data_IF_233246587972
#
_entry.id   IF_233246587972
#
_cell.length_a   1.000
_cell.length_b   1.000
_cell.length_c   1.000
_cell.angle_alpha   90.00
_cell.angle_beta   90.00
_cell.angle_gamma   90.00
#
_symmetry.space_group_name_H-M   'P 1'
#
loop_
_entity.id
_entity.type
_entity.pdbx_description
1 polymer ?
#
# COMPACT_ATOMS: atom_id res chain seq x y z
N UNK A 1 70.21 49.47 -24.02
CA UNK A 1 70.59 48.74 -25.46
C UNK A 1 68.91 48.04 -25.80
N UNK A 2 68.67 48.95 -26.79
CA UNK A 2 67.49 48.74 -27.35
C UNK A 2 67.94 47.56 -28.64
N UNK A 3 66.75 46.90 -28.31
CA UNK A 3 66.41 46.19 -29.74
C UNK A 3 64.64 45.61 -29.75
N UNK A 4 63.75 45.98 -30.94
CA UNK A 4 62.56 46.06 -31.25
C UNK A 4 62.38 44.83 -31.66
N UNK A 5 61.54 44.33 -31.34
CA UNK A 5 60.92 43.61 -32.60
C UNK A 5 59.03 43.89 -32.81
N UNK A 6 58.75 44.48 -34.13
CA UNK A 6 57.98 45.29 -34.26
C UNK A 6 57.64 44.47 -35.65
N UNK A 7 56.02 43.67 -36.05
CA UNK A 7 55.60 43.26 -37.10
C UNK A 7 54.45 42.35 -36.32
N UNK A 8 53.10 43.77 -36.90
CA UNK A 8 52.13 44.03 -37.60
C UNK A 8 51.15 42.25 -37.77
N UNK A 9 50.07 43.22 -36.91
CA UNK A 9 48.65 42.90 -37.50
C UNK A 9 48.40 41.89 -38.60
N UNK A 10 47.26 41.04 -38.36
CA UNK A 10 46.36 40.00 -39.18
C UNK A 10 45.08 40.24 -38.44
N UNK A 11 44.07 40.96 -38.86
CA UNK A 11 42.53 41.04 -38.41
C UNK A 11 41.67 39.95 -39.60
N UNK A 12 41.41 38.86 -38.89
CA UNK A 12 40.28 38.11 -39.71
C UNK A 12 39.16 38.40 -38.51
N UNK A 13 38.16 38.22 -38.53
CA UNK A 13 36.90 38.10 -37.42
C UNK A 13 36.58 36.62 -37.44
N UNK A 14 36.47 37.35 -36.01
CA UNK A 14 35.57 35.74 -35.03
C UNK A 14 35.83 35.64 -33.70
N UNK A 15 34.84 36.51 -33.17
CA UNK A 15 34.13 36.48 -31.70
C UNK A 15 33.99 34.82 -31.33
N UNK A 16 35.16 34.29 -30.62
CA UNK A 16 34.67 33.06 -30.26
C UNK A 16 33.48 33.50 -29.01
N UNK A 17 31.77 32.69 -29.86
CA UNK A 17 31.31 32.59 -29.08
C UNK A 17 31.45 31.91 -27.40
N UNK A 18 30.88 32.57 -26.99
CA UNK A 18 31.00 32.34 -25.39
C UNK A 18 29.87 31.02 -25.36
N UNK A 19 30.79 29.81 -25.03
CA UNK A 19 30.28 28.30 -24.76
C UNK A 19 28.61 28.75 -23.90
N UNK A 20 27.82 27.69 -24.63
CA UNK A 20 26.54 28.12 -23.89
C UNK A 20 26.56 27.64 -23.02
N UNK A 21 25.95 28.05 -21.78
CA UNK A 21 25.64 27.83 -20.46
C UNK A 21 25.13 26.20 -20.34
N UNK A 22 25.72 25.46 -19.41
CA UNK A 22 25.11 24.10 -19.17
C UNK A 22 23.77 23.98 -18.96
N UNK A 23 23.22 23.44 -19.48
CA UNK A 23 21.50 23.06 -18.53
C UNK A 23 21.53 22.51 -17.09
N UNK A 24 21.73 24.09 -16.85
CA UNK A 24 21.55 24.05 -15.33
C UNK A 24 19.83 23.71 -14.60
N UNK A 25 19.07 23.57 -15.39
CA UNK A 25 17.53 23.20 -15.44
C UNK A 25 17.21 21.55 -15.25
N UNK A 26 18.14 20.38 -15.55
CA UNK A 26 18.32 19.36 -14.86
C UNK A 26 18.47 18.77 -13.87
N UNK A 27 19.36 19.49 -12.83
CA UNK A 27 19.52 19.48 -11.53
C UNK A 27 18.05 19.07 -10.94
N UNK A 28 17.53 21.00 -10.61
CA UNK A 28 16.53 21.35 -10.30
C UNK A 28 15.38 20.07 -10.72
N UNK A 29 15.03 19.97 -11.74
CA UNK A 29 14.46 19.00 -12.47
C UNK A 29 13.95 17.75 -11.93
N UNK A 30 15.28 17.13 -11.86
CA UNK A 30 15.67 15.56 -11.27
C UNK A 30 15.17 15.51 -9.66
N UNK A 31 15.58 16.88 -8.92
CA UNK A 31 14.81 16.80 -7.91
C UNK A 31 13.92 16.94 -6.99
N UNK A 32 13.23 17.60 -8.68
CA UNK A 32 11.64 17.40 -8.36
C UNK A 32 10.87 16.36 -8.24
N UNK A 33 11.21 15.79 -9.28
CA UNK A 33 10.96 14.19 -9.32
C UNK A 33 11.27 13.17 -8.37
N UNK A 34 12.48 13.23 -7.93
CA UNK A 34 12.77 12.90 -6.42
C UNK A 34 11.87 12.85 -5.55
N UNK A 35 11.42 14.18 -5.14
CA UNK A 35 10.81 15.06 -4.25
C UNK A 35 9.40 14.35 -4.56
N UNK A 36 8.80 14.14 -5.71
CA UNK A 36 7.56 13.63 -5.84
C UNK A 36 7.49 11.91 -5.59
N UNK A 37 8.24 11.10 -5.69
CA UNK A 37 8.61 9.90 -5.57
C UNK A 37 8.68 9.88 -4.20
N UNK A 38 9.56 10.79 -3.83
CA UNK A 38 9.01 10.47 -1.91
C UNK A 38 7.74 10.81 -1.13
N UNK A 39 7.31 11.65 -1.88
CA UNK A 39 6.02 12.18 -1.13
C UNK A 39 5.31 10.55 -1.63
N UNK A 40 4.86 9.91 -2.59
CA UNK A 40 4.61 9.04 -3.40
C UNK A 40 4.68 8.01 -2.00
N UNK A 41 5.81 7.68 -2.06
CA UNK A 41 6.54 6.36 -1.27
C UNK A 41 5.94 6.96 0.41
N UNK A 42 6.02 8.04 0.89
CA UNK A 42 5.48 8.77 1.95
C UNK A 42 4.03 8.08 2.19
N UNK A 43 3.69 8.29 0.76
CA UNK A 43 2.27 8.50 1.25
C UNK A 43 1.33 6.96 1.23
N UNK A 44 2.57 5.63 0.79
CA UNK A 44 2.16 4.22 0.42
C UNK A 44 2.89 3.83 1.75
N UNK A 45 3.81 4.05 2.58
CA UNK A 45 4.25 3.84 4.50
C UNK A 45 2.91 4.09 5.11
N UNK A 46 2.74 5.66 4.78
CA UNK A 46 1.56 5.77 6.24
C UNK A 46 0.35 5.06 5.53
N UNK A 47 -0.04 5.01 4.29
CA UNK A 47 -1.09 3.82 4.17
C UNK A 47 -0.55 2.31 4.74
N UNK A 48 0.58 1.73 4.81
CA UNK A 48 0.78 0.57 4.80
C UNK A 48 0.99 0.19 6.66
N UNK A 49 1.39 1.88 7.44
CA UNK A 49 1.38 1.82 9.17
C UNK A 49 -0.22 1.65 9.44
N UNK A 50 -0.82 2.11 9.09
CA UNK A 50 -2.40 2.10 9.73
C UNK A 50 -2.94 0.04 10.32
N UNK A 51 -2.15 -0.81 9.02
CA UNK A 51 -2.20 -2.28 8.86
C UNK A 51 -2.04 -2.65 9.82
N UNK A 52 -0.34 -1.99 10.48
CA UNK A 52 0.38 -2.99 11.68
C UNK A 52 0.05 -2.55 13.24
N UNK A 53 -0.82 -1.21 13.18
CA UNK A 53 -1.40 -0.95 14.23
C UNK A 53 -2.08 -1.74 14.93
N UNK A 54 -2.80 -2.07 14.11
CA UNK A 54 -3.75 -3.36 14.63
C UNK A 54 -3.18 -4.84 15.26
N UNK A 55 -2.17 -5.20 14.86
CA UNK A 55 -1.01 -6.21 14.64
C UNK A 55 0.04 -5.84 16.11
N UNK A 56 0.12 -4.49 16.23
CA UNK A 56 0.69 -4.33 17.23
C UNK A 56 0.15 -3.49 18.77
N UNK A 57 -1.09 -3.96 18.60
CA UNK A 57 -2.61 -4.00 19.48
C UNK A 57 -2.73 -5.14 20.24
N UNK A 58 -2.57 -6.38 18.83
CA UNK A 58 -2.76 -7.74 19.65
C UNK A 58 -1.50 -8.42 20.16
N UNK A 59 -0.21 -7.59 19.62
CA UNK A 59 0.84 -8.08 20.36
C UNK A 59 1.26 -7.44 21.93
N UNK A 60 0.37 -6.48 22.17
CA UNK A 60 0.73 -5.67 23.62
C UNK A 60 -0.42 -6.35 24.62
N UNK A 61 -1.90 -6.85 23.91
CA UNK A 61 -2.95 -7.50 24.37
C UNK A 61 -2.25 -8.65 25.09
N UNK A 62 -1.56 -10.02 24.33
CA UNK A 62 -0.79 -11.19 24.21
C UNK A 62 -0.04 -10.73 25.36
N UNK A 63 0.72 -10.10 25.54
CA UNK A 63 1.96 -9.54 25.85
C UNK A 63 0.89 -9.10 27.63
N UNK A 64 0.15 -8.61 28.03
CA UNK A 64 -0.15 -8.45 29.16
C UNK A 64 -0.94 -9.49 29.97
N UNK A 65 -1.68 -10.21 29.03
CA UNK A 65 -2.11 -11.67 29.70
C UNK A 65 -1.67 -13.13 29.21
N UNK A 66 -0.53 -13.32 29.26
CA UNK A 66 0.41 -14.31 28.86
C UNK A 66 0.12 -15.93 29.59
N UNK A 67 -0.64 -15.34 30.52
CA UNK A 67 -0.96 -17.04 30.96
C UNK A 67 -2.52 -16.77 30.72
N UNK A 68 -3.44 -16.23 30.54
CA UNK A 68 -4.87 -16.60 30.29
C UNK A 68 -5.05 -17.07 28.81
N UNK A 69 -4.64 -16.42 28.31
CA UNK A 69 -5.09 -17.08 26.59
C UNK A 69 -3.53 -18.15 26.08
N UNK A 70 -3.39 -18.95 26.62
CA UNK A 70 -2.28 -19.52 26.14
C UNK A 70 -2.46 -20.11 24.33
N UNK A 71 -1.61 -20.14 23.64
CA UNK A 71 -1.64 -20.56 22.28
C UNK A 71 -2.68 -20.14 21.51
N UNK A 72 -3.37 -19.04 21.82
CA UNK A 72 -4.71 -17.99 21.22
C UNK A 72 -4.36 -17.99 19.58
N UNK A 73 -2.80 -17.09 19.66
CA UNK A 73 -3.11 -17.23 18.10
C UNK A 73 -2.40 -18.19 17.09
N UNK A 74 -2.29 -19.61 17.66
CA UNK A 74 -1.91 -20.89 16.67
C UNK A 74 -3.29 -21.14 16.60
N UNK A 75 -4.44 -21.04 17.60
CA UNK A 75 -6.20 -21.59 17.38
C UNK A 75 -6.42 -20.87 16.18
N UNK A 76 -6.36 -19.08 16.52
CA UNK A 76 -6.43 -18.24 15.38
C UNK A 76 -6.68 -18.75 14.05
N UNK A 77 -4.47 -19.10 14.12
CA UNK A 77 -3.78 -19.79 12.78
C UNK A 77 -4.85 -21.11 12.28
N UNK A 78 -5.18 -21.49 13.29
CA UNK A 78 -5.83 -23.05 12.79
C UNK A 78 -8.17 -22.47 12.06
N UNK A 79 -8.06 -21.31 13.19
CA UNK A 79 -9.57 -20.95 12.31
C UNK A 79 -9.30 -20.21 11.04
N UNK A 80 -8.49 -19.50 10.60
CA UNK A 80 -8.43 -18.37 9.57
C UNK A 80 -8.58 -19.35 8.39
N UNK A 81 -8.12 -20.58 8.08
CA UNK A 81 -8.61 -20.88 7.06
C UNK A 81 -10.08 -21.69 6.70
N UNK A 82 -10.67 -21.83 7.77
CA UNK A 82 -11.86 -22.38 8.43
C UNK A 82 -13.23 -21.38 7.63
N UNK A 83 -12.53 -20.02 8.17
CA UNK A 83 -13.36 -18.48 7.68
C UNK A 83 -13.40 -18.01 6.86
N UNK A 84 -12.05 -17.98 5.84
CA UNK A 84 -11.79 -17.63 4.79
C UNK A 84 -12.76 -18.71 3.55
N UNK A 85 -12.79 -20.12 4.05
CA UNK A 85 -13.20 -21.38 3.45
C UNK A 85 -14.98 -20.91 3.52
N UNK A 86 -15.35 -20.09 4.61
CA UNK A 86 -16.90 -19.91 4.66
C UNK A 86 -17.19 -18.65 3.93
N UNK A 87 -16.40 -17.73 3.62
CA UNK A 87 -16.54 -16.13 3.45
C UNK A 87 -16.52 -16.38 1.80
N UNK A 88 -15.52 -17.32 1.25
CA UNK A 88 -15.74 -17.54 -0.33
C UNK A 88 -16.59 -18.32 -0.83
N UNK A 89 -17.29 -19.11 0.31
CA UNK A 89 -18.41 -20.10 -0.27
C UNK A 89 -19.60 -19.34 -0.26
N UNK A 90 -19.79 -18.50 0.90
CA UNK A 90 -20.73 -16.82 0.54
C UNK A 90 -20.46 -16.41 -0.31
N UNK A 91 -19.47 -15.84 -1.11
CA UNK A 91 -19.25 -15.23 -1.91
C UNK A 91 -19.77 -16.03 -3.06
N UNK A 92 -19.10 -17.21 -3.48
CA UNK A 92 -19.49 -18.12 -4.77
C UNK A 92 -21.23 -18.59 -4.72
N UNK A 93 -21.66 -18.73 -3.54
CA UNK A 93 -23.18 -18.17 -3.43
C UNK A 93 -24.11 -16.90 -4.15
N UNK A 94 -23.22 -16.08 -3.40
CA UNK A 94 -23.95 -14.68 -3.98
C UNK A 94 -23.71 -14.55 -5.34
N UNK A 95 -22.72 -14.89 -5.87
CA UNK A 95 -22.51 -14.86 -7.48
C UNK A 95 -23.32 -15.78 -8.29
N UNK A 96 -23.05 -16.74 -7.80
CA UNK A 96 -24.21 -17.88 -8.77
C UNK A 96 -25.63 -17.29 -8.87
N UNK A 97 -26.17 -16.83 -7.53
CA UNK A 97 -27.50 -16.25 -7.30
C UNK A 97 -27.29 -15.18 -8.12
N UNK A 98 -26.57 -14.10 -8.50
CA UNK A 98 -26.63 -13.24 -9.83
C UNK A 98 -26.70 -13.36 -11.19
N UNK A 99 -25.80 -14.71 -10.98
CA UNK A 99 -25.87 -15.21 -12.61
C UNK A 99 -26.88 -15.88 -13.28
N UNK A 100 -27.89 -16.23 -12.12
CA UNK A 100 -28.96 -17.07 -12.30
C UNK A 100 -30.48 -15.77 -12.67
N UNK A 101 -30.02 -15.21 -12.05
CA UNK A 101 -31.34 -14.22 -11.80
C UNK A 101 -30.92 -12.83 -12.37
N UNK A 102 -30.97 -12.38 -13.75
CA UNK A 102 -30.80 -11.30 -14.42
C UNK A 102 -31.19 -9.92 -13.31
N UNK A 103 -32.40 -10.12 -13.21
CA UNK A 103 -33.83 -8.88 -12.69
C UNK A 103 -33.54 -8.71 -10.89
N UNK A 104 -32.59 -9.82 -10.55
CA UNK A 104 -32.32 -9.80 -8.91
C UNK A 104 -31.76 -8.46 -8.24
N UNK A 105 -31.41 -7.88 -9.41
CA UNK A 105 -30.86 -6.30 -8.82
C UNK A 105 -31.57 -4.94 -9.38
N UNK A 106 -32.40 -4.89 -10.32
CA UNK A 106 -33.03 -3.94 -10.90
C UNK A 106 -34.36 -3.37 -10.61
N UNK A 107 -34.57 -3.60 -9.16
CA UNK A 107 -35.73 -3.16 -8.27
C UNK A 107 -34.99 -2.64 -7.05
N UNK A 108 -35.13 -1.36 -6.53
CA UNK A 108 -34.92 -0.98 -5.09
C UNK A 108 -35.13 -1.57 -4.00
N UNK A 109 -36.67 -2.49 -4.30
CA UNK A 109 -36.66 -3.84 -3.29
C UNK A 109 -36.28 -4.83 -3.34
N UNK A 110 -35.64 -5.56 -4.26
CA UNK A 110 -35.31 -6.94 -4.65
C UNK A 110 -33.57 -6.08 -4.30
N UNK A 111 -33.10 -5.64 -4.92
CA UNK A 111 -31.67 -5.29 -3.94
C UNK A 111 -31.57 -5.06 -2.62
N UNK A 112 -32.46 -4.58 -2.24
CA UNK A 112 -32.56 -4.33 -0.79
C UNK A 112 -32.49 -5.60 -0.34
N UNK A 113 -33.66 -6.83 -0.45
CA UNK A 113 -33.62 -8.10 0.46
C UNK A 113 -32.31 -8.99 -0.21
N UNK A 114 -31.63 -8.65 -1.14
CA UNK A 114 -30.68 -9.29 -1.62
C UNK A 114 -29.37 -9.08 -0.60
N UNK A 115 -29.20 -7.64 -0.27
CA UNK A 115 -28.27 -6.83 0.78
C UNK A 115 -28.40 -7.77 2.39
N UNK A 116 -29.97 -7.37 2.06
CA UNK A 116 -29.99 -7.93 3.96
C UNK A 116 -29.62 -9.31 3.98
N UNK A 117 -30.36 -10.35 2.60
CA UNK A 117 -29.84 -11.88 2.72
C UNK A 117 -28.41 -11.79 2.79
N UNK A 118 -27.59 -11.30 2.22
CA UNK A 118 -26.26 -11.77 1.59
C UNK A 118 -25.33 -10.81 2.63
N UNK A 119 -25.21 -9.15 2.31
CA UNK A 119 -24.70 -8.39 2.97
C UNK A 119 -24.53 -8.06 4.35
N UNK A 120 -25.04 -8.70 5.28
CA UNK A 120 -24.87 -8.18 7.04
C UNK A 120 -23.94 -9.49 7.30
N UNK A 121 -24.53 -10.90 6.61
CA UNK A 121 -23.56 -11.62 7.11
C UNK A 121 -21.84 -11.83 6.30
N UNK A 122 -22.06 -11.90 5.33
CA UNK A 122 -20.74 -11.43 4.24
C UNK A 122 -19.96 -10.25 5.34
N UNK A 123 -20.60 -9.32 5.46
CA UNK A 123 -19.67 -8.05 6.14
C UNK A 123 -19.67 -8.65 7.78
N UNK A 124 -20.29 -9.19 8.32
CA UNK A 124 -19.77 -9.90 9.62
C UNK A 124 -18.47 -11.20 9.67
N UNK A 125 -18.56 -11.84 8.38
CA UNK A 125 -17.23 -12.80 8.82
C UNK A 125 -16.63 -12.17 8.01
N UNK A 126 -16.69 -11.29 7.58
CA UNK A 126 -15.14 -9.91 6.66
C UNK A 126 -14.51 -9.68 8.05
N UNK A 127 -15.63 -9.03 9.27
CA UNK A 127 -15.32 -8.28 10.05
C UNK A 127 -14.29 -9.44 11.01
N UNK A 128 -14.85 -10.58 11.29
CA UNK A 128 -13.97 -11.88 12.09
C UNK A 128 -12.96 -12.23 11.53
N UNK A 129 -12.84 -11.76 10.42
CA UNK A 129 -11.47 -12.40 9.35
C UNK A 129 -10.41 -11.22 9.74
N UNK A 130 -10.70 -10.00 9.53
CA UNK A 130 -9.94 -8.64 9.92
C UNK A 130 -9.88 -8.63 11.63
N UNK A 131 -10.65 -9.33 12.22
CA UNK A 131 -9.87 -9.25 13.91
C UNK A 131 -8.81 -10.56 14.08
N UNK A 132 -9.18 -11.29 13.44
CA UNK A 132 -8.44 -13.23 13.78
C UNK A 132 -7.25 -13.05 13.12
N UNK A 133 -6.99 -12.26 11.91
CA UNK A 133 -5.88 -12.60 10.86
C UNK A 133 -4.70 -11.90 11.57
N UNK A 134 -5.13 -10.07 11.84
CA UNK A 134 -3.50 -9.99 12.87
C UNK A 134 -3.02 -10.47 14.05
N UNK A 135 -4.20 -10.93 14.44
CA UNK A 135 -4.00 -12.22 15.80
C UNK A 135 -3.33 -13.04 15.90
N UNK A 136 -3.49 -13.82 14.74
CA UNK A 136 -3.00 -15.32 14.15
C UNK A 136 -1.63 -14.45 13.78
N UNK A 137 -1.32 -13.20 13.34
CA UNK A 137 -0.02 -12.74 13.12
C UNK A 137 0.99 -12.38 14.28
N UNK A 138 0.26 -11.84 14.86
CA UNK A 138 0.85 -11.08 15.93
C UNK A 138 1.72 -12.28 17.32
N UNK A 139 1.11 -13.57 16.98
CA UNK A 139 2.18 -14.93 18.01
C UNK A 139 3.37 -15.35 17.06
N UNK A 140 3.23 -14.95 15.62
CA UNK A 140 4.39 -15.84 15.16
C UNK A 140 5.94 -14.41 15.04
N UNK A 141 5.97 -13.72 15.63
CA UNK A 141 6.72 -13.00 15.94
C UNK A 141 7.19 -12.89 17.33
N UNK A 142 6.40 -13.40 18.30
CA UNK A 142 6.92 -13.45 19.98
C UNK A 142 7.82 -14.82 20.06
N UNK A 143 7.17 -16.12 19.04
CA UNK A 143 8.32 -17.39 18.93
C UNK A 143 9.59 -17.04 18.33
N UNK A 144 9.97 -15.85 17.79
CA UNK A 144 11.18 -15.37 17.16
C UNK A 144 12.33 -14.47 17.79
N UNK A 145 11.92 -14.21 19.26
CA UNK A 145 12.64 -13.40 19.28
C UNK A 145 13.04 -14.35 21.39
#
# INVERSE_FOLDING_TARGET
>A
MSYQVDLASGVAPGRPEAPPAPPQLEIPELLKQILEVQKEVLAHQRAASSSHDLTSRWRAFLNRWPGEFPGLPDLCKQAVPQLEKAYGRMIHELVERLADDEDTLDTDFALQDFLDRYGMKLAQIGTLLNLVTPLAEAGNNQDAQ
#
